data_IF_605593510002
#
_entry.id   IF_605593510002
#
_cell.length_a   1.000
_cell.length_b   1.000
_cell.length_c   1.000
_cell.angle_alpha   90.00
_cell.angle_beta   90.00
_cell.angle_gamma   90.00
#
_symmetry.space_group_name_H-M   'P 1'
#
loop_
_entity.id
_entity.type
_entity.pdbx_description
1 polymer ?
#
# COMPACT_ATOMS: atom_id res chain seq x y z
N UNK A 1 -3.41 -3.68 24.45
CA UNK A 1 -3.38 -2.42 24.10
C UNK A 1 -2.20 -2.97 22.79
N UNK A 2 -2.11 -1.87 21.45
CA UNK A 2 -1.68 -1.72 20.56
C UNK A 2 -0.19 -1.33 20.97
N UNK A 3 1.02 -1.99 20.33
CA UNK A 3 2.77 -1.93 21.01
C UNK A 3 2.61 -0.72 19.69
N UNK A 4 3.48 0.45 20.15
CA UNK A 4 3.76 1.05 18.73
C UNK A 4 5.28 0.97 18.99
N UNK A 5 6.11 1.30 17.80
CA UNK A 5 7.67 0.85 17.51
C UNK A 5 7.54 2.04 16.42
N UNK A 6 8.85 2.44 16.56
CA UNK A 6 9.21 3.53 16.15
C UNK A 6 9.85 3.20 14.87
N UNK A 7 9.61 3.76 13.58
CA UNK A 7 10.11 3.20 12.54
C UNK A 7 11.89 3.41 12.38
N UNK A 8 12.47 3.84 12.79
CA UNK A 8 14.08 3.63 13.27
C UNK A 8 14.50 2.64 13.89
N UNK A 9 13.93 2.16 15.17
CA UNK A 9 14.39 0.71 15.12
C UNK A 9 13.73 -0.68 14.03
N UNK A 10 12.48 -0.45 12.95
CA UNK A 10 12.79 -0.98 12.09
C UNK A 10 13.61 -1.20 11.47
N UNK A 11 14.20 -2.79 10.70
CA UNK A 11 15.42 -3.18 9.82
C UNK A 11 14.88 -2.32 8.86
N UNK A 12 15.93 -1.43 8.09
CA UNK A 12 15.79 -1.28 6.67
C UNK A 12 15.20 -2.19 5.53
N UNK A 13 15.55 -3.31 5.51
CA UNK A 13 15.18 -4.86 4.78
C UNK A 13 13.78 -5.05 4.55
N UNK A 14 13.34 -4.92 6.09
CA UNK A 14 11.71 -4.71 6.62
C UNK A 14 10.94 -3.83 6.29
N UNK A 15 11.31 -2.50 5.88
CA UNK A 15 10.99 -1.22 5.55
C UNK A 15 11.04 -1.45 4.06
N UNK A 16 11.77 -1.51 3.23
CA UNK A 16 11.76 -1.88 1.65
C UNK A 16 11.52 -3.01 1.48
N UNK A 17 11.07 -4.32 2.19
CA UNK A 17 10.28 -5.38 1.70
C UNK A 17 8.95 -4.71 1.20
N UNK A 18 8.24 -4.52 2.29
CA UNK A 18 6.61 -3.80 2.73
C UNK A 18 6.70 -2.89 1.60
N UNK A 19 7.81 -1.37 1.61
CA UNK A 19 7.34 -0.96 0.40
C UNK A 19 7.42 -1.47 -1.28
N UNK A 20 8.43 -2.29 -1.58
CA UNK A 20 8.48 -3.19 -2.75
C UNK A 20 7.35 -4.10 -3.21
N UNK A 21 6.58 -4.62 -2.18
CA UNK A 21 5.46 -5.60 -2.24
C UNK A 21 3.98 -4.89 -1.84
N UNK A 22 3.60 -3.70 -1.40
CA UNK A 22 2.82 -3.01 -1.55
C UNK A 22 2.58 -1.93 -1.88
N UNK A 23 3.77 -0.61 -2.20
CA UNK A 23 3.59 0.32 -3.16
C UNK A 23 5.07 0.72 -3.43
N UNK A 24 5.23 0.52 -4.19
CA UNK A 24 7.14 0.32 -5.12
C UNK A 24 7.39 1.51 -5.05
N UNK A 25 6.73 2.75 -5.22
CA UNK A 25 7.19 4.18 -5.66
C UNK A 25 6.51 4.88 -4.51
N UNK A 26 6.01 4.68 -3.40
CA UNK A 26 5.82 4.92 -2.13
C UNK A 26 6.41 6.51 -1.93
N UNK A 27 8.01 6.98 -2.49
CA UNK A 27 8.66 8.07 -1.66
C UNK A 27 8.42 8.81 -3.31
N UNK A 28 7.76 8.14 -4.54
CA UNK A 28 8.28 9.22 -5.53
C UNK A 28 6.36 9.46 -5.92
N UNK A 29 5.35 9.30 -5.59
CA UNK A 29 3.84 10.02 -5.99
C UNK A 29 3.48 10.51 -4.08
N UNK A 30 2.65 11.39 -4.52
CA UNK A 30 1.74 11.81 -3.52
C UNK A 30 0.89 10.25 -2.55
N UNK A 31 -0.47 10.76 -1.92
CA UNK A 31 -1.28 9.88 -1.58
C UNK A 31 -1.82 9.12 -2.39
N UNK A 32 -2.01 9.30 -3.83
CA UNK A 32 -2.47 8.45 -4.80
C UNK A 32 -0.90 8.12 -5.42
N UNK A 33 -0.91 7.14 -6.39
CA UNK A 33 -0.14 6.70 -7.70
C UNK A 33 -0.73 6.62 -8.86
N UNK A 34 -0.93 7.39 -9.39
CA UNK A 34 -1.98 7.08 -10.83
C UNK A 34 -1.08 6.17 -11.68
N UNK A 35 0.07 5.88 -11.66
CA UNK A 35 1.15 5.20 -12.78
C UNK A 35 0.83 3.88 -12.12
N UNK A 36 0.53 3.54 -10.92
CA UNK A 36 0.50 1.99 -10.63
C UNK A 36 -0.83 2.12 -10.65
N UNK A 37 -2.12 2.26 -10.47
CA UNK A 37 -3.42 1.80 -10.53
C UNK A 37 -3.63 1.86 -12.15
N UNK A 38 -3.02 2.65 -12.93
CA UNK A 38 -2.96 2.42 -14.31
C UNK A 38 -2.49 1.15 -14.81
N UNK A 39 -1.02 0.60 -14.07
CA UNK A 39 -0.61 -0.26 -14.61
C UNK A 39 -1.38 -1.77 -13.93
N UNK A 40 -1.86 -1.38 -12.77
CA UNK A 40 -2.84 -2.98 -12.06
C UNK A 40 -3.78 -3.02 -12.59
N UNK A 41 -4.54 -1.91 -12.95
CA UNK A 41 -5.45 -1.94 -14.24
C UNK A 41 -5.42 -3.08 -15.41
N UNK A 42 -4.28 -2.32 -16.12
CA UNK A 42 -3.58 -3.19 -17.34
C UNK A 42 -3.76 -4.99 -16.98
N UNK A 43 -2.67 -4.70 -15.89
CA UNK A 43 -2.68 -6.34 -15.88
C UNK A 43 -3.61 -7.34 -14.99
N UNK A 44 -4.57 -6.62 -14.14
CA UNK A 44 -5.79 -7.27 -14.27
C UNK A 44 -6.86 -7.51 -15.30
N UNK A 45 -7.37 -6.69 -16.24
CA UNK A 45 -7.56 -6.68 -17.67
C UNK A 45 -7.07 -7.82 -18.30
N UNK A 46 -5.90 -7.60 -18.75
CA UNK A 46 -5.12 -8.20 -18.89
C UNK A 46 -4.72 -10.29 -19.05
N UNK A 47 -4.83 -10.53 -17.59
CA UNK A 47 -5.52 -11.78 -16.71
C UNK A 47 -6.92 -12.18 -16.43
N UNK A 48 -7.61 -11.34 -16.80
CA UNK A 48 -8.81 -11.41 -16.65
C UNK A 48 -9.30 -12.06 -14.75
N UNK A 49 -7.98 -11.82 -14.15
CA UNK A 49 -8.59 -12.00 -12.31
C UNK A 49 -8.08 -10.69 -11.83
N UNK A 50 -7.70 -10.16 -10.47
CA UNK A 50 -7.32 -9.46 -9.77
C UNK A 50 -6.03 -10.06 -9.65
N UNK A 51 -4.51 -9.54 -10.58
CA UNK A 51 -3.00 -10.51 -9.83
C UNK A 51 -2.54 -9.18 -8.86
N UNK A 52 -2.83 -8.26 -9.49
CA UNK A 52 -1.83 -6.73 -8.09
C UNK A 52 -2.81 -5.86 -7.78
N UNK A 53 -2.60 -4.93 -7.02
CA UNK A 53 -2.95 -3.82 -5.96
C UNK A 53 -2.60 -2.49 -6.70
N UNK A 54 -3.57 -1.97 -6.75
CA UNK A 54 -3.07 -0.11 -6.99
C UNK A 54 -3.29 0.26 -6.11
N UNK A 55 -3.20 0.07 -5.03
CA UNK A 55 -3.56 0.99 -3.79
C UNK A 55 -2.03 1.37 -2.83
N UNK A 56 -2.17 2.60 -2.26
CA UNK A 56 -0.81 3.09 -2.02
C UNK A 56 -0.98 2.95 -0.41
N UNK A 57 0.35 3.17 0.17
CA UNK A 57 0.08 2.56 1.67
C UNK A 57 -0.35 3.70 1.89
N UNK A 58 -0.85 4.86 1.56
CA UNK A 58 -1.64 6.49 2.57
C UNK A 58 -2.89 6.20 2.28
N UNK A 59 -3.31 4.94 1.34
CA UNK A 59 -4.80 4.85 0.62
C UNK A 59 -5.21 3.38 1.78
N UNK A 60 -4.57 2.49 2.05
CA UNK A 60 -4.17 1.34 2.88
C UNK A 60 -4.20 2.31 4.83
N UNK A 61 -3.82 3.21 5.33
CA UNK A 61 -3.95 3.64 6.38
C UNK A 61 -5.16 4.24 6.59
N UNK A 62 -5.47 5.21 5.47
CA UNK A 62 -6.89 5.62 5.71
C UNK A 62 -8.16 4.32 6.04
N UNK A 63 -7.95 3.35 4.65
CA UNK A 63 -9.32 2.75 4.85
C UNK A 63 -8.98 2.07 6.41
N UNK A 64 -8.10 1.69 7.10
CA UNK A 64 -7.51 0.97 8.19
C UNK A 64 -7.91 2.02 9.36
N UNK A 65 -8.17 3.31 9.30
CA UNK A 65 -8.43 4.27 10.23
C UNK A 65 -9.81 4.47 10.35
N UNK A 66 -10.46 4.46 9.08
CA UNK A 66 -11.50 4.67 9.03
C UNK A 66 -12.94 3.83 8.62
N UNK A 67 -12.61 2.87 7.94
CA UNK A 67 -13.43 2.14 7.27
C UNK A 67 -13.55 0.76 8.51
N UNK A 68 -12.38 0.19 9.13
CA UNK A 68 -12.12 -0.50 9.98
C UNK A 68 -13.48 -0.46 11.42
N UNK A 69 -13.02 1.08 11.44
CA UNK A 69 -13.70 1.72 12.66
C UNK A 69 -15.14 2.03 12.90
N UNK A 70 -15.43 2.09 10.83
CA UNK A 70 -17.14 2.14 11.25
C UNK A 70 -17.82 1.01 10.81
N UNK A 71 -17.49 -0.13 11.04
CA UNK A 71 -17.63 -1.56 11.24
C UNK A 71 -18.02 -2.04 12.27
N UNK A 72 -17.62 -1.34 13.16
CA UNK A 72 -17.92 -1.66 15.17
C UNK A 72 -19.21 -1.15 15.32
#
# INVERSE_FOLDING_TARGET
MPMYVSISVIPRPMQQAVIATEDRRFYEHGAIDPIGIMRAMMVNFNSGETLEGGSTISQQVVKNVFYHMSER
#
